data_IF_849570001035
#
_entry.id   IF_849570001035
#
_cell.length_a   1.000
_cell.length_b   1.000
_cell.length_c   1.000
_cell.angle_alpha   90.00
_cell.angle_beta   90.00
_cell.angle_gamma   90.00
#
_symmetry.space_group_name_H-M   'P 1'
#
loop_
_entity.id
_entity.type
_entity.pdbx_description
1 polymer ?
#
# COMPACT_ATOMS: atom_id res chain seq x y z
N UNK A 1 27.94 42.37 40.64
CA UNK A 1 26.16 41.71 41.35
C UNK A 1 25.72 43.42 42.18
N UNK A 2 25.52 44.20 42.05
CA UNK A 2 25.36 45.35 42.39
C UNK A 2 24.15 46.07 41.24
N UNK A 3 24.63 45.67 40.19
CA UNK A 3 23.72 46.47 39.16
C UNK A 3 22.41 46.15 39.03
N UNK A 4 21.12 47.46 39.43
CA UNK A 4 20.22 47.13 39.45
C UNK A 4 18.85 48.29 37.84
N UNK A 5 19.53 48.61 36.56
CA UNK A 5 19.80 49.18 35.87
C UNK A 5 20.32 48.89 34.34
N UNK A 6 20.23 48.28 33.26
CA UNK A 6 20.94 47.81 32.24
C UNK A 6 20.38 47.79 31.27
N UNK A 7 20.55 48.57 29.90
CA UNK A 7 20.42 49.11 28.98
C UNK A 7 21.59 48.47 27.71
N UNK A 8 21.15 47.54 26.87
CA UNK A 8 21.68 47.20 25.58
C UNK A 8 20.80 47.46 24.46
N UNK A 9 19.49 48.08 24.86
CA UNK A 9 18.98 48.33 23.17
C UNK A 9 19.60 48.63 21.94
N UNK A 10 18.59 48.67 20.60
CA UNK A 10 19.24 48.82 19.05
C UNK A 10 21.15 48.15 19.31
N UNK A 11 21.35 47.15 19.75
CA UNK A 11 22.18 46.55 19.83
C UNK A 11 22.28 44.78 19.45
N UNK A 12 22.22 44.25 18.57
CA UNK A 12 22.37 42.77 19.11
C UNK A 12 23.01 42.12 20.11
N UNK A 13 22.56 40.97 21.07
CA UNK A 13 22.99 40.54 22.15
C UNK A 13 23.10 39.43 21.74
N UNK A 14 24.21 38.90 21.84
CA UNK A 14 24.89 38.02 20.86
C UNK A 14 24.87 36.58 22.12
N UNK A 15 25.02 37.10 23.64
CA UNK A 15 25.06 36.27 24.65
C UNK A 15 23.91 36.83 25.79
N UNK A 16 22.92 36.68 25.76
CA UNK A 16 21.97 37.60 26.76
C UNK A 16 21.99 36.18 28.24
N UNK A 17 23.02 35.05 27.91
CA UNK A 17 22.46 34.36 29.52
C UNK A 17 23.58 34.81 30.40
N UNK A 18 24.33 35.46 30.03
CA UNK A 18 25.70 36.48 30.92
C UNK A 18 24.41 37.63 31.89
N UNK A 19 23.52 38.36 31.13
CA UNK A 19 22.57 38.94 31.91
C UNK A 19 21.84 37.98 33.01
N UNK A 20 21.74 37.17 33.34
CA UNK A 20 21.38 36.44 34.10
C UNK A 20 22.06 35.78 35.52
N UNK A 21 22.90 36.29 35.56
CA UNK A 21 23.83 36.43 36.20
C UNK A 21 23.90 37.88 37.80
N UNK A 22 23.10 38.46 36.92
CA UNK A 22 22.57 40.23 37.37
C UNK A 22 21.35 40.46 38.69
N UNK A 23 21.35 39.15 39.04
CA UNK A 23 19.92 39.33 39.90
C UNK A 23 19.40 40.33 40.88
N UNK A 24 20.26 41.50 40.48
CA UNK A 24 19.77 42.85 41.45
C UNK A 24 18.98 43.56 40.41
N UNK A 25 18.91 42.73 39.03
CA UNK A 25 18.40 43.96 37.96
C UNK A 25 16.51 44.27 38.68
N UNK A 26 16.60 45.86 38.18
CA UNK A 26 15.12 46.03 38.47
C UNK A 26 14.12 46.48 37.62
N UNK A 27 15.48 46.84 36.30
CA UNK A 27 15.26 47.43 35.15
C UNK A 27 15.97 47.09 33.71
N UNK A 28 15.38 46.69 32.72
CA UNK A 28 15.63 45.69 31.66
C UNK A 28 15.27 46.51 30.22
N UNK A 29 16.36 47.17 29.69
CA UNK A 29 16.23 47.66 28.30
C UNK A 29 16.44 46.60 27.08
N UNK A 30 15.80 46.14 26.25
CA UNK A 30 16.72 45.07 25.54
C UNK A 30 16.02 45.26 24.69
N UNK A 31 15.46 46.14 23.84
CA UNK A 31 14.62 46.69 22.45
C UNK A 31 15.22 46.71 21.37
N UNK A 32 15.06 46.10 20.23
CA UNK A 32 15.67 45.93 19.55
C UNK A 32 16.83 45.59 19.44
N UNK A 33 17.08 43.86 19.93
CA UNK A 33 18.77 43.45 20.04
C UNK A 33 18.60 41.90 19.75
N UNK A 34 17.50 41.55 18.79
CA UNK A 34 17.51 40.48 18.10
C UNK A 34 17.53 38.94 19.05
N UNK A 35 16.49 39.53 20.34
CA UNK A 35 16.07 38.51 21.37
C UNK A 35 15.19 37.71 20.80
N UNK A 36 15.60 36.29 20.84
CA UNK A 36 14.42 35.62 20.48
C UNK A 36 13.99 33.96 21.48
N UNK A 37 14.72 34.24 22.78
CA UNK A 37 14.47 33.82 24.12
C UNK A 37 14.64 34.21 25.55
N UNK A 38 13.64 34.15 26.38
CA UNK A 38 14.33 35.07 28.02
C UNK A 38 14.18 34.29 28.71
N UNK A 39 15.15 32.64 28.50
CA UNK A 39 15.01 31.88 29.86
C UNK A 39 16.08 32.47 30.59
N UNK A 40 17.35 33.19 30.19
CA UNK A 40 17.94 34.05 30.91
C UNK A 40 17.49 34.54 32.75
N UNK A 41 16.10 35.34 31.91
CA UNK A 41 15.20 35.96 33.08
C UNK A 41 15.10 35.32 34.26
N UNK A 42 15.02 33.87 34.43
CA UNK A 42 14.67 32.67 35.21
C UNK A 42 15.08 33.05 36.89
N UNK A 43 15.86 33.59 36.81
CA UNK A 43 16.62 33.93 38.17
C UNK A 43 16.61 35.48 38.77
N UNK A 44 15.73 36.60 37.69
CA UNK A 44 15.59 37.61 37.53
C UNK A 44 14.85 38.27 38.67
N UNK A 45 14.31 37.56 40.15
CA UNK A 45 12.90 38.01 40.88
C UNK A 45 12.74 39.89 41.08
N UNK A 46 13.83 40.31 40.84
CA UNK A 46 13.42 42.07 41.15
C UNK A 46 13.06 42.96 40.27
N UNK A 47 13.00 42.37 38.75
CA UNK A 47 12.46 42.78 37.81
C UNK A 47 11.01 43.07 38.24
N UNK A 48 11.14 44.82 37.81
CA UNK A 48 9.78 46.01 38.08
C UNK A 48 9.59 46.94 36.39
N UNK A 49 10.80 46.77 35.61
CA UNK A 49 10.53 47.15 34.52
C UNK A 49 11.33 46.76 33.04
N UNK A 50 10.66 46.02 32.46
CA UNK A 50 11.08 45.31 31.28
C UNK A 50 10.46 45.67 29.80
N UNK A 51 11.69 46.19 28.84
CA UNK A 51 11.45 47.10 27.50
C UNK A 51 11.80 45.80 26.54
N UNK A 52 11.10 45.11 25.84
CA UNK A 52 11.68 43.79 25.32
C UNK A 52 10.90 44.27 23.82
N UNK A 53 10.72 45.13 22.94
CA UNK A 53 9.46 45.20 21.76
C UNK A 53 10.76 45.22 20.74
N UNK A 54 9.93 44.96 19.43
CA UNK A 54 11.52 44.97 18.00
C UNK A 54 12.42 43.72 18.64
N UNK A 55 11.56 42.47 19.00
CA UNK A 55 12.32 41.23 19.12
C UNK A 55 11.91 40.26 18.04
N UNK A 56 12.52 38.67 18.45
CA UNK A 56 12.04 37.85 17.93
C UNK A 56 11.72 36.47 18.82
N UNK A 57 10.89 37.18 19.98
CA UNK A 57 10.83 36.40 20.88
C UNK A 57 9.38 36.00 20.93
N UNK A 58 8.92 34.54 20.93
CA UNK A 58 7.96 33.57 20.58
C UNK A 58 7.35 32.86 22.52
N UNK A 59 8.51 32.63 23.51
CA UNK A 59 7.86 31.79 24.12
C UNK A 59 8.14 33.21 24.91
N UNK A 60 7.30 33.06 26.33
CA UNK A 60 7.36 34.07 27.39
C UNK A 60 6.79 33.37 28.81
N UNK A 61 7.42 32.19 28.80
CA UNK A 61 6.77 31.32 30.13
C UNK A 61 7.51 31.67 31.20
N UNK A 62 8.58 32.67 30.89
CA UNK A 62 9.75 33.43 32.26
C UNK A 62 8.82 34.04 32.57
N UNK A 63 7.90 34.91 32.27
CA UNK A 63 7.04 36.39 32.39
C UNK A 63 6.51 35.87 34.29
N UNK A 64 5.55 34.39 33.99
CA UNK A 64 4.94 34.35 35.50
C UNK A 64 5.83 34.42 36.60
N UNK A 65 7.60 33.99 36.43
CA UNK A 65 8.37 34.32 37.59
C UNK A 65 8.47 36.35 38.10
N UNK A 66 8.09 37.07 37.38
CA UNK A 66 8.16 38.45 37.61
C UNK A 66 7.04 38.83 38.67
N UNK A 67 7.30 38.91 39.76
CA UNK A 67 6.10 38.79 40.78
C UNK A 67 6.17 40.63 41.21
N UNK A 68 7.11 41.02 41.00
CA UNK A 68 7.37 42.70 40.73
C UNK A 68 6.91 43.74 39.57
N UNK A 69 6.89 43.08 38.50
CA UNK A 69 6.73 43.93 37.19
C UNK A 69 5.59 44.89 37.34
N UNK A 70 5.99 45.62 36.79
CA UNK A 70 5.00 47.22 37.20
C UNK A 70 5.00 47.67 35.35
N UNK A 71 5.81 47.13 34.86
CA UNK A 71 5.83 47.89 33.27
C UNK A 71 6.43 46.81 32.32
N UNK A 72 5.53 46.27 31.30
CA UNK A 72 6.14 44.88 30.71
C UNK A 72 5.93 45.51 28.92
N UNK A 73 7.09 46.15 27.96
CA UNK A 73 6.41 45.98 26.78
C UNK A 73 6.87 44.91 25.97
N UNK A 74 6.41 44.22 25.20
CA UNK A 74 6.58 42.71 24.60
C UNK A 74 6.04 43.22 22.89
N UNK A 75 5.34 44.08 22.61
CA UNK A 75 5.07 44.47 21.27
C UNK A 75 6.14 44.56 20.11
N UNK A 76 5.59 43.69 18.82
CA UNK A 76 6.55 43.55 18.01
C UNK A 76 7.31 42.12 18.18
N UNK A 77 7.04 41.23 18.49
CA UNK A 77 7.70 40.30 18.86
C UNK A 77 6.47 38.93 17.76
N UNK A 78 6.71 37.67 17.96
CA UNK A 78 6.53 36.49 17.66
C UNK A 78 5.54 35.59 18.61
N UNK A 79 4.64 36.33 19.81
CA UNK A 79 3.82 35.65 20.75
C UNK A 79 3.08 34.97 20.65
N UNK A 80 2.11 33.56 20.96
CA UNK A 80 1.31 33.12 20.34
C UNK A 80 0.50 32.77 21.70
N UNK A 81 1.13 32.78 22.89
CA UNK A 81 0.65 32.31 23.96
C UNK A 81 0.84 33.53 25.18
N UNK A 82 -0.05 33.99 25.53
CA UNK A 82 0.11 34.97 26.98
C UNK A 82 -0.63 34.83 28.05
N UNK A 83 -0.90 33.31 27.72
CA UNK A 83 -1.05 33.15 29.49
C UNK A 83 -0.38 33.29 30.44
N UNK A 84 1.02 33.28 30.10
CA UNK A 84 2.07 33.89 31.57
C UNK A 84 1.84 35.17 31.93
N UNK A 85 1.04 36.16 31.33
CA UNK A 85 1.22 37.59 31.91
C UNK A 85 -0.08 37.46 32.79
N UNK A 86 -1.23 36.03 33.10
CA UNK A 86 -1.95 36.37 33.46
C UNK A 86 -2.53 36.61 35.45
N UNK A 87 -1.55 36.31 35.73
CA UNK A 87 -1.15 36.30 37.23
C UNK A 87 -0.31 37.49 37.71
N UNK A 88 -0.05 38.47 36.77
CA UNK A 88 0.63 39.50 37.06
C UNK A 88 0.18 40.86 37.48
N UNK A 89 -0.34 40.76 38.81
CA UNK A 89 -1.20 41.60 39.52
C UNK A 89 -0.99 42.81 39.79
N UNK A 90 0.75 43.43 39.72
CA UNK A 90 1.34 44.33 39.98
C UNK A 90 1.46 45.20 38.51
N UNK A 91 1.17 45.11 37.48
CA UNK A 91 1.26 45.50 36.43
C UNK A 91 0.56 47.18 36.50
N UNK A 92 1.18 47.78 36.04
CA UNK A 92 0.91 49.40 35.74
C UNK A 92 0.62 49.96 34.27
N UNK A 93 1.66 49.29 33.43
CA UNK A 93 1.79 48.74 31.77
C UNK A 93 1.63 47.78 31.22
N UNK A 94 1.21 47.07 29.92
CA UNK A 94 1.77 46.18 29.29
C UNK A 94 0.79 46.40 27.75
N UNK A 95 2.14 46.15 27.09
CA UNK A 95 1.81 45.96 25.49
C UNK A 95 2.63 45.02 24.98
N UNK A 96 1.19 44.39 24.42
CA UNK A 96 1.37 43.36 23.39
C UNK A 96 1.26 43.07 22.06
N UNK A 97 0.56 43.91 21.39
CA UNK A 97 0.34 44.70 20.18
C UNK A 97 1.40 44.28 19.36
N UNK A 98 0.60 44.33 18.02
CA UNK A 98 1.75 44.12 16.94
C UNK A 98 2.64 42.45 16.62
N UNK A 99 2.57 41.73 17.27
CA UNK A 99 3.37 40.29 16.89
C UNK A 99 2.81 40.38 15.46
N UNK A 100 4.29 39.36 15.04
CA UNK A 100 3.71 38.91 13.70
C UNK A 100 4.35 37.34 13.69
N UNK A 101 3.98 36.14 14.02
CA UNK A 101 3.95 34.90 14.02
C UNK A 101 4.45 34.34 12.66
N UNK A 102 5.43 33.90 12.72
CA UNK A 102 5.74 32.91 10.94
C UNK A 102 5.60 31.25 11.75
N UNK A 103 4.77 31.06 10.82
CA UNK A 103 4.69 29.18 11.50
C UNK A 103 5.96 28.88 10.40
N UNK A 104 6.01 27.05 10.63
CA UNK A 104 6.61 26.44 9.39
C UNK A 104 5.58 26.44 7.99
N UNK A 105 6.72 26.33 7.42
CA UNK A 105 6.42 26.43 5.72
C UNK A 105 5.72 24.97 5.41
N UNK A 106 4.52 24.92 4.89
CA UNK A 106 3.73 23.71 4.58
C UNK A 106 3.63 23.87 3.02
N UNK A 107 4.09 22.06 2.59
CA UNK A 107 3.38 22.44 0.54
C UNK A 107 1.77 22.79 0.41
N UNK A 108 2.30 23.52 -1.11
CA UNK A 108 1.31 23.99 -1.10
C UNK A 108 -0.35 23.06 -1.63
N UNK A 109 -1.12 23.11 -1.44
CA UNK A 109 -2.25 21.95 -1.69
C UNK A 109 -3.60 22.97 -1.77
N UNK A 110 -4.44 22.33 -2.77
CA UNK A 110 -6.01 22.73 -3.02
C UNK A 110 -6.42 23.35 -1.76
N UNK A 111 -6.97 22.28 -1.02
CA UNK A 111 -7.50 22.59 0.79
C UNK A 111 -6.38 22.42 1.68
N UNK A 112 -6.06 23.35 2.15
CA UNK A 112 -4.84 23.48 3.19
C UNK A 112 -5.63 23.65 4.63
N UNK A 113 -5.37 22.75 6.04
CA UNK A 113 -5.88 23.36 7.14
C UNK A 113 -4.77 23.15 8.23
N UNK A 114 -4.82 24.48 9.30
CA UNK A 114 -3.93 24.61 10.05
C UNK A 114 -4.62 25.10 11.34
N UNK A 115 -3.90 24.79 12.22
CA UNK A 115 -4.29 24.78 13.37
C UNK A 115 -3.76 26.48 14.28
N UNK A 116 -5.18 27.23 15.12
CA UNK A 116 -4.75 28.22 15.08
C UNK A 116 -4.23 27.84 16.73
N UNK A 117 -2.80 28.95 17.65
CA UNK A 117 -2.33 28.25 18.35
C UNK A 117 -2.12 29.85 19.39
N UNK A 118 -3.03 30.90 18.74
CA UNK A 118 -3.27 32.08 19.55
C UNK A 118 -4.16 31.84 20.82
N UNK A 119 -3.45 31.94 22.02
CA UNK A 119 -3.72 32.16 23.11
C UNK A 119 -3.83 33.11 24.09
N UNK A 120 -5.30 33.61 24.54
CA UNK A 120 -5.27 34.61 25.25
C UNK A 120 -4.84 34.34 27.01
N UNK A 121 -5.06 35.36 28.09
CA UNK A 121 -4.35 35.48 29.30
C UNK A 121 -5.21 34.50 30.33
N UNK A 122 -6.38 33.82 29.71
CA UNK A 122 -7.21 33.19 30.31
C UNK A 122 -7.15 32.11 29.52
N UNK A 123 -5.79 31.33 28.46
CA UNK A 123 -5.58 29.76 27.79
C UNK A 123 -6.93 29.91 26.83
N UNK A 124 -8.02 31.08 26.32
CA UNK A 124 -9.02 30.59 25.38
C UNK A 124 -8.09 30.67 23.78
N UNK A 125 -8.35 30.15 22.95
CA UNK A 125 -7.68 30.27 21.58
C UNK A 125 -8.83 32.01 20.93
N UNK A 126 -7.82 32.63 20.63
CA UNK A 126 -8.41 34.06 20.22
C UNK A 126 -8.86 33.89 18.73
N UNK A 127 -10.17 34.08 18.75
CA UNK A 127 -10.76 34.05 17.24
C UNK A 127 -9.93 34.96 16.45
N UNK A 128 -9.19 34.31 15.20
CA UNK A 128 -9.19 35.30 13.95
C UNK A 128 -9.47 36.39 13.41
N UNK A 129 -9.54 37.31 12.26
CA UNK A 129 -10.20 38.38 11.72
C UNK A 129 -9.65 38.38 10.92
N UNK A 130 -9.68 38.86 9.63
CA UNK A 130 -9.26 39.14 8.21
C UNK A 130 -8.36 37.74 7.83
N UNK A 131 -8.96 36.67 7.34
CA UNK A 131 -8.38 35.52 6.89
C UNK A 131 -8.05 36.00 5.17
N UNK A 132 -6.85 35.47 5.03
CA UNK A 132 -6.31 35.83 3.52
C UNK A 132 -6.83 34.83 3.29
N UNK A 133 -7.44 34.99 1.69
CA UNK A 133 -7.87 33.88 0.49
C UNK A 133 -9.36 33.89 0.87
N UNK A 134 -9.91 34.34 1.21
CA UNK A 134 -11.51 33.69 1.96
C UNK A 134 -11.28 32.31 2.93
N UNK A 135 -10.26 32.56 3.60
CA UNK A 135 -10.43 31.20 4.68
C UNK A 135 -11.02 31.12 5.52
N UNK A 136 -11.66 30.27 6.12
CA UNK A 136 -12.75 29.92 6.79
C UNK A 136 -12.10 29.69 8.41
N UNK A 137 -12.54 29.68 9.55
CA UNK A 137 -12.51 29.83 11.22
C UNK A 137 -13.24 28.55 11.50
N UNK A 138 -13.12 26.93 12.14
CA UNK A 138 -14.16 27.06 12.90
C UNK A 138 -13.36 25.90 13.76
N UNK A 139 -13.04 26.97 15.00
CA UNK A 139 -12.05 26.38 16.08
C UNK A 139 -12.07 24.91 16.28
N UNK A 140 -10.68 24.51 16.47
CA UNK A 140 -9.74 25.37 16.54
C UNK A 140 -8.97 26.21 14.91
N UNK A 141 -9.61 25.05 14.00
CA UNK A 141 -9.04 25.01 12.84
C UNK A 141 -9.33 26.53 12.01
N UNK A 142 -8.29 26.82 11.07
CA UNK A 142 -8.29 27.43 9.96
C UNK A 142 -8.11 26.87 8.59
N UNK A 143 -9.00 26.95 7.50
CA UNK A 143 -9.27 26.31 6.68
C UNK A 143 -9.36 27.28 4.93
N UNK A 144 -8.52 26.58 3.78
CA UNK A 144 -8.71 27.44 2.83
C UNK A 144 -9.09 26.74 1.50
N UNK A 145 -10.00 27.28 0.87
CA UNK A 145 -10.17 26.18 -0.48
C UNK A 145 -9.36 26.85 -1.83
N UNK A 146 -8.15 26.59 -2.30
CA UNK A 146 -7.25 27.73 -3.10
C UNK A 146 -7.79 27.07 -4.49
N UNK A 147 -8.03 28.15 -5.52
CA UNK A 147 -7.68 27.94 -6.79
C UNK A 147 -6.62 28.22 -7.80
N UNK A 148 -5.69 28.99 -6.89
CA UNK A 148 -4.47 29.47 -7.54
C UNK A 148 -3.28 29.16 -6.44
N UNK A 149 -1.79 28.78 -6.89
CA UNK A 149 -0.89 28.97 -5.82
C UNK A 149 -0.55 30.27 -5.31
N UNK A 150 -0.44 29.68 -4.00
CA UNK A 150 0.23 30.39 -3.42
C UNK A 150 1.73 30.89 -2.34
N UNK A 151 1.93 32.24 -2.18
CA UNK A 151 3.28 32.02 -1.34
C UNK A 151 3.54 31.84 0.23
N UNK A 152 1.91 32.64 0.53
CA UNK A 152 1.17 32.39 1.69
C UNK A 152 0.11 32.46 1.99
N UNK A 153 -0.05 32.18 3.26
CA UNK A 153 -1.65 32.23 4.12
C UNK A 153 -1.17 33.02 5.25
N UNK A 154 -2.38 34.29 6.08
CA UNK A 154 -2.62 34.96 6.84
C UNK A 154 -3.51 34.56 7.35
N UNK A 155 -4.16 35.18 8.38
CA UNK A 155 -4.96 35.66 9.46
C UNK A 155 -4.20 36.69 10.58
N UNK A 156 -5.05 37.79 10.92
CA UNK A 156 -5.41 38.44 11.83
C UNK A 156 -5.71 38.04 13.17
N UNK A 157 -5.33 38.56 14.04
CA UNK A 157 -6.24 37.93 15.76
C UNK A 157 -6.31 39.66 16.03
N UNK A 158 -7.00 40.51 16.90
CA UNK A 158 -6.94 41.15 17.80
C UNK A 158 -8.17 40.95 19.19
N UNK A 159 -7.77 41.19 20.57
CA UNK A 159 -8.47 40.73 21.80
C UNK A 159 -7.80 41.86 22.53
N UNK A 160 -8.96 42.66 23.35
CA UNK A 160 -8.69 43.09 24.88
C UNK A 160 -8.55 42.26 25.65
N UNK A 161 -7.28 42.38 26.48
CA UNK A 161 -7.15 41.85 27.87
C UNK A 161 -7.65 42.32 29.09
N UNK A 162 -7.82 42.21 30.02
CA UNK A 162 -7.81 42.82 31.03
C UNK A 162 -6.93 42.07 32.62
N UNK A 163 -6.24 42.70 32.85
CA UNK A 163 -5.38 42.06 34.16
C UNK A 163 -5.79 43.42 35.61
N UNK A 164 -6.57 42.53 36.17
CA UNK A 164 -7.13 43.31 36.92
C UNK A 164 -7.76 44.66 36.95
N UNK A 165 -7.31 46.11 36.79
CA UNK A 165 -7.15 47.44 36.24
C UNK A 165 -7.00 47.80 35.14
N UNK A 166 -6.03 46.70 34.97
CA UNK A 166 -4.90 47.22 33.26
C UNK A 166 -5.61 46.52 32.55
N UNK A 167 -6.24 47.61 31.16
CA UNK A 167 -6.24 47.08 29.85
C UNK A 167 -5.45 46.73 28.86
N UNK A 168 -5.43 46.02 28.13
CA UNK A 168 -4.28 45.95 27.16
C UNK A 168 -5.06 45.44 25.73
N UNK A 169 -4.18 45.80 24.68
CA UNK A 169 -4.48 44.83 23.20
C UNK A 169 -3.47 43.94 23.07
N UNK A 170 -3.95 42.88 22.72
CA UNK A 170 -3.15 41.88 21.88
C UNK A 170 -3.49 41.49 20.85
N UNK A 171 -2.61 41.47 19.70
CA UNK A 171 -2.60 41.78 17.82
C UNK A 171 -1.36 41.50 17.84
N UNK A 172 -1.81 40.70 16.73
CA UNK A 172 -0.89 40.47 15.17
C UNK A 172 -1.39 40.00 13.94
N UNK A 173 -0.54 39.49 13.50
CA UNK A 173 -0.70 38.47 12.25
C UNK A 173 -0.01 37.58 12.09
N UNK A 174 -0.38 36.18 12.19
CA UNK A 174 0.20 34.89 12.07
C UNK A 174 0.14 34.48 10.18
N UNK A 175 1.26 34.37 9.66
CA UNK A 175 1.99 34.13 8.60
C UNK A 175 1.86 32.66 8.18
N UNK A 176 1.14 31.91 7.09
CA UNK A 176 1.39 30.35 7.00
C UNK A 176 2.29 30.36 5.69
N UNK A 177 3.52 30.34 5.56
CA UNK A 177 4.13 30.28 4.60
C UNK A 177 4.13 28.83 3.81
N UNK A 178 4.20 28.88 2.34
CA UNK A 178 3.55 27.23 1.66
C UNK A 178 4.80 27.29 0.41
N UNK A 179 4.66 26.51 0.48
CA UNK A 179 6.01 26.12 -0.98
C UNK A 179 5.26 24.55 -1.59
N UNK A 180 6.21 25.25 -2.85
CA UNK A 180 5.28 24.28 -4.30
C UNK A 180 5.40 22.86 -3.60
N UNK A 181 4.32 21.67 -3.49
CA UNK A 181 4.47 20.92 -3.49
C UNK A 181 5.60 20.18 -4.82
N UNK A 182 6.64 19.55 -4.53
CA UNK A 182 7.50 19.11 -5.40
C UNK A 182 7.12 17.32 -5.18
N UNK A 183 6.74 16.59 -4.05
CA UNK A 183 6.87 15.62 -4.04
C UNK A 183 5.50 14.60 -4.85
N UNK A 184 6.05 13.33 -5.34
CA UNK A 184 5.52 12.97 -6.30
C UNK A 184 4.45 11.65 -5.69
N UNK A 185 3.57 11.58 -5.79
CA UNK A 185 3.03 10.67 -5.29
C UNK A 185 3.41 9.00 -5.55
N UNK A 186 3.96 7.67 -5.29
CA UNK A 186 4.28 6.69 -4.99
C UNK A 186 3.29 5.58 -5.53
N UNK A 187 3.42 5.40 -6.83
CA UNK A 187 2.60 3.61 -7.34
C UNK A 187 3.15 2.45 -6.46
N UNK A 188 2.25 1.68 -5.90
CA UNK A 188 2.59 0.46 -5.81
C UNK A 188 1.38 -0.55 -6.55
N UNK A 189 2.20 -1.56 -7.05
CA UNK A 189 0.99 -2.38 -7.66
C UNK A 189 1.56 -3.74 -8.03
N UNK A 190 1.00 -4.93 -7.48
CA UNK A 190 1.38 -6.33 -8.65
C UNK A 190 2.40 -5.93 -9.99
N UNK A 191 3.54 -6.48 -10.43
CA UNK A 191 3.89 -6.34 -11.57
C UNK A 191 3.37 -7.11 -12.57
N UNK A 192 2.34 -8.26 -12.55
CA UNK A 192 1.80 -9.12 -13.46
C UNK A 192 0.61 -9.28 -13.02
N UNK A 193 -0.53 -10.09 -13.58
CA UNK A 193 -1.03 -10.62 -13.74
C UNK A 193 -1.74 -11.16 -15.22
N UNK A 194 -2.66 -12.32 -15.17
CA UNK A 194 -3.33 -13.04 -15.75
C UNK A 194 -4.74 -13.37 -16.22
N UNK A 195 -5.26 -13.40 -16.96
CA UNK A 195 -6.56 -13.85 -17.44
C UNK A 195 -6.59 -15.09 -18.80
N UNK A 196 -7.42 -15.95 -18.33
CA UNK A 196 -8.06 -16.51 -19.60
C UNK A 196 -8.83 -15.39 -20.62
N UNK A 197 -8.05 -15.92 -21.61
CA UNK A 197 -8.65 -15.12 -23.23
C UNK A 197 -10.14 -15.47 -22.90
N UNK A 198 -10.59 -13.82 -23.53
CA UNK A 198 -12.12 -13.83 -23.38
C UNK A 198 -12.90 -12.78 -22.36
N UNK A 199 -11.84 -12.87 -21.55
CA UNK A 199 -12.42 -12.28 -19.88
C UNK A 199 -12.52 -10.84 -20.36
N UNK A 200 -13.37 -10.10 -19.52
CA UNK A 200 -13.74 -8.71 -19.47
C UNK A 200 -13.06 -7.67 -18.43
N UNK A 201 -12.72 -6.73 -17.97
CA UNK A 201 -12.09 -6.37 -17.11
C UNK A 201 -12.71 -4.43 -17.07
N UNK A 202 -13.13 -3.94 -16.09
CA UNK A 202 -13.43 -2.17 -16.06
C UNK A 202 -12.07 -1.69 -15.29
N UNK A 203 -11.93 -0.48 -15.59
CA UNK A 203 -10.51 -0.40 -14.75
C UNK A 203 -10.31 -0.48 -13.13
N UNK A 204 -11.34 0.03 -12.55
CA UNK A 204 -11.42 -0.61 -11.21
C UNK A 204 -11.31 -1.69 -10.88
N UNK A 205 -11.68 -2.85 -11.56
CA UNK A 205 -11.24 -4.30 -11.19
C UNK A 205 -10.12 -4.91 -11.82
N UNK A 206 -9.38 -4.25 -12.88
CA UNK A 206 -8.30 -4.37 -12.92
C UNK A 206 -7.32 -3.58 -11.98
N UNK A 207 -6.90 -2.79 -11.41
CA UNK A 207 -6.79 -1.88 -10.68
C UNK A 207 -6.43 -2.63 -9.06
N UNK A 208 -7.73 -3.30 -8.56
CA UNK A 208 -8.18 -4.05 -7.91
C UNK A 208 -7.39 -5.26 -7.72
N UNK A 209 -7.38 -6.49 -9.04
CA UNK A 209 -6.68 -7.16 -9.61
C UNK A 209 -5.20 -7.58 -8.91
N UNK A 210 -4.49 -6.05 -9.14
CA UNK A 210 -3.08 -5.89 -9.51
C UNK A 210 -2.51 -5.15 -7.84
N UNK A 211 -3.42 -5.06 -7.07
CA UNK A 211 -3.68 -4.51 -5.52
C UNK A 211 -2.92 -2.89 -5.87
N UNK A 212 -3.35 -2.04 -6.80
CA UNK A 212 -3.09 -1.16 -7.04
C UNK A 212 -3.22 0.04 -5.68
N UNK A 213 -2.07 0.62 -5.56
CA UNK A 213 -2.44 1.81 -4.68
C UNK A 213 -1.13 2.76 -4.92
N UNK A 214 -1.66 4.06 -4.06
CA UNK A 214 -0.86 5.19 -4.10
C UNK A 214 -0.68 5.87 -2.27
N UNK A 215 0.79 6.19 -2.46
CA UNK A 215 0.75 6.34 -0.43
C UNK A 215 0.38 7.54 0.23
N UNK A 216 -0.56 8.05 -1.08
CA UNK A 216 -1.21 9.86 -0.48
C UNK A 216 -2.08 9.44 -0.89
N UNK A 217 -3.24 8.23 -1.41
CA UNK A 217 -4.33 8.12 -1.79
C UNK A 217 -4.77 8.94 -3.09
N UNK A 218 -3.91 9.38 -4.06
CA UNK A 218 -3.91 10.04 -4.95
C UNK A 218 -4.52 9.06 -5.75
N UNK A 219 -5.70 9.71 -6.93
CA UNK A 219 -6.05 8.14 -8.10
C UNK A 219 -5.37 7.88 -9.13
N UNK A 220 -5.16 6.78 -9.46
CA UNK A 220 -4.76 5.66 -10.43
C UNK A 220 -5.07 5.99 -11.76
N UNK A 221 -4.77 6.22 -13.07
CA UNK A 221 -5.19 6.22 -14.04
C UNK A 221 -4.58 5.18 -15.25
N UNK A 222 -4.99 3.93 -15.67
CA UNK A 222 -4.91 3.62 -16.94
C UNK A 222 -5.41 3.32 -17.83
N UNK A 223 -4.88 3.62 -19.18
CA UNK A 223 -6.18 3.22 -20.59
C UNK A 223 -5.61 1.52 -20.64
N UNK A 224 -6.67 0.54 -20.76
CA UNK A 224 -6.52 -1.18 -21.19
C UNK A 224 -7.55 -1.05 -22.79
N UNK A 225 -7.16 0.34 -23.38
CA UNK A 225 -7.93 0.12 -25.01
C UNK A 225 -6.98 -0.75 -25.77
N UNK A 226 -5.35 -0.82 -25.28
CA UNK A 226 -4.06 -1.38 -26.30
C UNK A 226 -4.51 -2.88 -25.69
N UNK A 227 -5.07 -3.27 -24.37
CA UNK A 227 -5.12 -4.68 -24.14
C UNK A 227 -6.32 -5.23 -25.11
N UNK A 228 -5.73 -6.76 -26.05
CA UNK A 228 -6.41 -7.30 -26.51
C UNK A 228 -6.92 -8.76 -25.43
N UNK A 229 -7.94 -8.37 -24.20
CA UNK A 229 -8.29 -9.84 -24.01
C UNK A 229 -8.88 -10.98 -24.70
N UNK A 230 -9.23 -10.76 -26.46
CA UNK A 230 -9.77 -11.78 -27.33
C UNK A 230 -8.43 -12.95 -27.96
N UNK A 231 -6.79 -12.49 -26.94
CA UNK A 231 -6.18 -12.83 -27.99
C UNK A 231 -5.38 -13.38 -27.08
N UNK A 232 -4.68 -14.66 -26.74
CA UNK A 232 -3.33 -14.73 -26.39
C UNK A 232 -2.17 -13.96 -26.09
N UNK A 233 -1.39 -13.77 -25.30
CA UNK A 233 -0.67 -12.92 -25.55
C UNK A 233 -0.15 -12.21 -24.15
N UNK A 234 0.81 -11.28 -24.50
CA UNK A 234 1.65 -10.72 -23.40
C UNK A 234 1.44 -9.03 -23.65
N UNK A 235 0.68 -8.19 -22.44
CA UNK A 235 0.47 -6.88 -22.92
C UNK A 235 0.56 -6.20 -21.54
N UNK A 236 1.49 -4.87 -22.32
CA UNK A 236 1.57 -3.90 -21.06
C UNK A 236 1.45 -2.50 -20.84
N UNK A 237 0.86 -2.50 -19.78
CA UNK A 237 -0.08 -1.23 -19.35
C UNK A 237 0.99 -0.25 -18.57
N UNK A 238 0.47 0.76 -18.47
CA UNK A 238 1.38 1.96 -17.83
C UNK A 238 0.39 2.44 -16.78
N UNK A 239 0.60 2.66 -15.15
CA UNK A 239 0.21 2.99 -14.70
C UNK A 239 0.39 4.66 -14.28
N UNK A 240 -0.82 5.49 -14.19
CA UNK A 240 0.05 6.89 -14.06
C UNK A 240 -1.32 7.57 -12.83
N UNK A 241 -0.76 8.48 -11.49
CA UNK A 241 -1.20 9.18 -10.78
C UNK A 241 -0.72 10.38 -10.85
N UNK A 242 -1.94 11.71 -10.17
CA UNK A 242 -1.55 12.84 -10.31
C UNK A 242 -1.59 13.11 -8.60
N UNK A 243 -1.15 14.33 -7.91
CA UNK A 243 -1.77 14.75 -6.72
C UNK A 243 -2.74 15.96 -6.78
N UNK A 244 -3.03 16.16 -5.57
CA UNK A 244 -3.94 17.48 -5.39
C UNK A 244 -2.90 18.69 -6.06
N UNK A 245 -1.51 18.55 -5.98
CA UNK A 245 -0.77 19.42 -6.39
C UNK A 245 -0.41 19.65 -7.54
N UNK A 246 -0.66 18.08 -8.44
CA UNK A 246 -0.57 18.31 -9.89
C UNK A 246 0.98 17.95 -10.06
N UNK A 247 1.76 17.19 -9.27
CA UNK A 247 2.37 16.30 -9.13
C UNK A 247 2.45 14.79 -9.75
N UNK A 248 3.04 14.65 -11.12
CA UNK A 248 2.94 13.07 -11.63
C UNK A 248 4.03 12.25 -11.04
N UNK A 249 3.23 11.12 -10.55
CA UNK A 249 3.92 9.79 -9.90
C UNK A 249 4.81 9.45 -11.06
N UNK A 250 5.94 8.82 -10.15
CA UNK A 250 7.09 7.97 -11.61
C UNK A 250 5.80 6.69 -12.02
N UNK A 251 5.80 6.61 -13.88
CA UNK A 251 5.16 5.64 -13.97
C UNK A 251 5.17 4.14 -13.71
N UNK A 252 4.30 3.34 -13.30
CA UNK A 252 4.41 1.87 -13.42
C UNK A 252 4.02 1.05 -14.70
N UNK A 253 4.53 0.43 -15.18
CA UNK A 253 4.39 -0.66 -15.61
C UNK A 253 3.96 -2.11 -15.05
N UNK A 254 2.59 -2.34 -15.86
CA UNK A 254 2.05 -4.02 -15.51
C UNK A 254 1.64 -4.93 -16.54
N UNK A 255 2.57 -6.21 -16.41
CA UNK A 255 2.22 -7.00 -17.72
C UNK A 255 0.96 -8.25 -17.40
N UNK A 256 -0.52 -7.68 -18.38
CA UNK A 256 -1.67 -8.85 -18.39
C UNK A 256 -0.98 -9.54 -19.23
N UNK A 257 -1.56 -10.87 -18.48
CA UNK A 257 -1.17 -12.21 -19.94
C UNK A 257 -2.26 -12.82 -19.92
N UNK A 258 -2.09 -12.80 -21.29
CA UNK A 258 -3.82 -13.64 -21.55
C UNK A 258 -3.29 -15.25 -22.24
N UNK A 259 -4.15 -15.86 -21.39
CA UNK A 259 -3.32 -17.51 -22.08
C UNK A 259 -4.76 -17.88 -22.09
N UNK A 260 -4.37 -18.35 -23.39
CA UNK A 260 -5.49 -19.38 -24.22
C UNK A 260 -6.02 -20.39 -23.27
N UNK A 261 -7.44 -20.25 -23.93
CA UNK A 261 -8.41 -21.64 -23.65
C UNK A 261 -8.43 -22.93 -24.12
N UNK A 262 -8.70 -24.02 -23.91
CA UNK A 262 -8.56 -25.47 -25.02
C UNK A 262 -9.91 -25.28 -24.89
N UNK A 263 -9.95 -25.47 -26.11
CA UNK A 263 -11.11 -25.59 -27.43
C UNK A 263 -11.52 -26.78 -27.90
N UNK A 264 -10.48 -27.36 -28.25
CA UNK A 264 -10.06 -28.84 -29.04
C UNK A 264 -11.48 -29.71 -28.00
N UNK A 265 -12.07 -30.59 -28.90
CA UNK A 265 -13.06 -31.12 -28.55
C UNK A 265 -12.29 -32.79 -28.76
N UNK A 266 -12.28 -33.70 -27.66
CA UNK A 266 -11.85 -35.06 -27.95
C UNK A 266 -12.85 -36.18 -28.99
N UNK A 267 -12.38 -36.65 -29.91
CA UNK A 267 -12.43 -37.45 -30.72
C UNK A 267 -12.77 -38.81 -30.96
N UNK A 268 -14.00 -39.25 -30.77
CA UNK A 268 -13.94 -40.49 -29.98
C UNK A 268 -14.08 -41.69 -31.82
N UNK A 269 -13.22 -42.47 -31.33
CA UNK A 269 -12.97 -43.65 -32.21
C UNK A 269 -13.42 -45.08 -31.41
N UNK A 270 -14.35 -45.77 -32.71
CA UNK A 270 -14.46 -47.45 -32.03
C UNK A 270 -15.12 -47.96 -33.28
N UNK A 271 -15.02 -49.31 -33.15
CA UNK A 271 -16.06 -49.86 -33.74
C UNK A 271 -17.25 -49.46 -33.92
N UNK A 272 -17.52 -50.15 -35.55
CA UNK A 272 -19.13 -49.49 -35.89
C UNK A 272 -20.42 -50.14 -35.56
N UNK A 273 -19.81 -51.70 -35.46
CA UNK A 273 -20.43 -52.89 -34.28
C UNK A 273 -19.92 -53.57 -33.87
N UNK A 274 -20.34 -54.30 -32.79
CA UNK A 274 -20.39 -55.55 -32.32
C UNK A 274 -21.44 -56.32 -32.04
N UNK A 275 -21.36 -58.41 -32.05
CA UNK A 275 -22.06 -58.51 -31.95
C UNK A 275 -22.17 -60.00 -30.64
N UNK A 276 -23.25 -60.06 -30.61
CA UNK A 276 -23.16 -61.09 -28.98
C UNK A 276 -24.27 -62.10 -29.22
N UNK A 277 -23.97 -63.47 -28.62
CA UNK A 277 -24.77 -64.70 -28.43
C UNK A 277 -25.86 -63.59 -27.53
N UNK A 278 -27.02 -64.56 -27.66
CA UNK A 278 -28.21 -64.23 -26.60
C UNK A 278 -28.13 -64.86 -25.17
N UNK A 279 -28.54 -63.78 -24.28
CA UNK A 279 -27.95 -63.77 -22.85
C UNK A 279 -26.42 -63.48 -22.29
N UNK A 280 -25.85 -63.41 -23.31
CA UNK A 280 -24.65 -62.39 -22.75
C UNK A 280 -24.96 -61.09 -22.23
N UNK A 281 -23.87 -60.64 -20.96
CA UNK A 281 -23.67 -59.50 -20.01
C UNK A 281 -22.49 -58.88 -20.35
N UNK A 282 -22.55 -57.57 -20.60
CA UNK A 282 -21.41 -56.94 -20.48
C UNK A 282 -21.75 -55.48 -19.62
N UNK A 283 -20.27 -55.22 -18.71
CA UNK A 283 -20.39 -53.76 -18.21
C UNK A 283 -20.20 -52.66 -19.15
N UNK A 284 -20.32 -51.64 -18.98
CA UNK A 284 -19.72 -50.60 -19.80
C UNK A 284 -18.26 -50.34 -20.21
N UNK A 285 -17.31 -50.71 -19.44
CA UNK A 285 -15.93 -50.69 -19.47
C UNK A 285 -15.50 -52.36 -20.40
N UNK A 286 -16.10 -53.66 -20.01
CA UNK A 286 -15.67 -54.21 -21.18
C UNK A 286 -16.47 -54.29 -22.66
N UNK A 287 -18.12 -53.20 -22.75
CA UNK A 287 -17.94 -53.31 -23.85
C UNK A 287 -17.21 -52.35 -24.72
N UNK A 288 -16.76 -51.01 -23.88
CA UNK A 288 -15.74 -50.37 -24.82
C UNK A 288 -14.46 -50.96 -25.35
N UNK A 289 -14.20 -51.96 -24.49
CA UNK A 289 -12.77 -52.63 -24.59
C UNK A 289 -13.16 -53.40 -26.54
N UNK A 290 -14.48 -54.29 -26.14
CA UNK A 290 -14.48 -55.07 -27.22
C UNK A 290 -15.21 -54.09 -28.60
N UNK A 291 -15.09 -52.98 -28.60
CA UNK A 291 -15.78 -52.13 -29.57
C UNK A 291 -14.13 -51.28 -29.79
N UNK A 292 -13.26 -51.90 -29.43
CA UNK A 292 -11.78 -50.36 -29.40
C UNK A 292 -12.25 -49.39 -29.08
N UNK A 293 -13.05 -49.29 -28.47
CA UNK A 293 -13.21 -47.45 -28.07
C UNK A 293 -12.25 -46.58 -27.21
N UNK A 294 -11.21 -45.50 -28.22
CA UNK A 294 -10.74 -44.79 -27.55
C UNK A 294 -10.86 -42.89 -27.94
N UNK A 295 -10.47 -42.17 -27.18
CA UNK A 295 -10.33 -40.50 -27.71
C UNK A 295 -9.01 -40.41 -28.13
N UNK A 296 -8.24 -39.36 -28.99
CA UNK A 296 -7.09 -38.79 -29.34
C UNK A 296 -6.54 -38.04 -28.00
N UNK A 297 -6.88 -37.79 -27.15
CA UNK A 297 -6.65 -37.11 -26.22
C UNK A 297 -6.05 -38.24 -25.19
N UNK A 298 -6.89 -39.20 -24.56
CA UNK A 298 -7.23 -39.78 -23.56
C UNK A 298 -8.15 -39.67 -22.74
N UNK A 299 -9.51 -38.54 -23.12
CA UNK A 299 -10.33 -38.48 -22.29
C UNK A 299 -11.33 -39.12 -22.27
N UNK A 300 -11.55 -39.64 -21.11
CA UNK A 300 -12.99 -40.76 -20.75
C UNK A 300 -14.42 -40.98 -21.83
N UNK A 301 -14.63 -42.07 -22.17
CA UNK A 301 -15.66 -42.24 -23.02
C UNK A 301 -16.57 -43.27 -21.97
N UNK A 302 -17.57 -42.44 -21.99
CA UNK A 302 -19.32 -43.08 -21.25
C UNK A 302 -20.11 -43.23 -22.07
N UNK A 303 -20.66 -44.45 -22.06
CA UNK A 303 -21.64 -45.02 -22.27
C UNK A 303 -22.87 -45.21 -21.65
N UNK A 304 -24.18 -45.55 -22.12
CA UNK A 304 -25.31 -46.29 -21.34
C UNK A 304 -25.87 -47.35 -21.83
N UNK A 305 -25.98 -48.11 -21.31
CA UNK A 305 -26.28 -49.46 -22.04
C UNK A 305 -27.26 -50.22 -21.27
N UNK A 306 -28.09 -49.43 -20.88
CA UNK A 306 -29.55 -49.87 -20.03
C UNK A 306 -30.58 -49.72 -21.10
N UNK A 307 -30.88 -49.49 -22.26
CA UNK A 307 -31.41 -49.42 -23.22
C UNK A 307 -31.31 -50.82 -24.15
N UNK A 308 -29.94 -51.62 -23.90
CA UNK A 308 -29.72 -52.95 -24.00
C UNK A 308 -30.35 -54.23 -23.96
N UNK A 309 -31.19 -54.63 -24.77
CA UNK A 309 -31.88 -56.04 -23.76
C UNK A 309 -30.95 -57.23 -24.78
N UNK A 310 -29.65 -57.87 -23.82
CA UNK A 310 -28.85 -59.03 -24.41
C UNK A 310 -29.66 -60.35 -24.26
N UNK A 311 -30.94 -60.42 -23.34
CA UNK A 311 -31.15 -61.44 -23.54
C UNK A 311 -32.47 -61.92 -24.99
N UNK A 312 -32.70 -60.90 -25.94
CA UNK A 312 -33.75 -60.71 -27.09
C UNK A 312 -32.69 -60.63 -28.45
N UNK A 313 -32.87 -61.30 -29.09
CA UNK A 313 -32.03 -61.48 -30.37
C UNK A 313 -32.95 -59.95 -31.24
N UNK A 314 -31.93 -59.28 -31.52
CA UNK A 314 -32.41 -57.49 -32.20
C UNK A 314 -31.06 -56.85 -32.32
N UNK A 315 -31.08 -55.89 -32.88
CA UNK A 315 -29.93 -54.32 -33.01
C UNK A 315 -30.47 -53.42 -32.10
N UNK A 316 -29.53 -53.11 -31.48
CA UNK A 316 -30.05 -51.97 -30.43
C UNK A 316 -28.61 -50.87 -30.92
N UNK A 317 -29.16 -49.71 -30.79
CA UNK A 317 -28.09 -48.59 -30.80
C UNK A 317 -27.32 -47.79 -29.67
N UNK A 318 -26.98 -47.80 -29.33
CA UNK A 318 -26.27 -46.94 -28.09
C UNK A 318 -25.44 -45.75 -28.26
N UNK A 319 -24.97 -44.80 -27.49
CA UNK A 319 -24.22 -43.85 -27.95
C UNK A 319 -22.89 -43.29 -27.12
N UNK A 320 -22.00 -43.35 -27.33
CA UNK A 320 -20.81 -42.75 -27.15
C UNK A 320 -20.45 -41.42 -27.07
N UNK A 321 -20.16 -40.33 -25.44
CA UNK A 321 -20.15 -39.45 -25.33
C UNK A 321 -18.43 -39.27 -24.82
N UNK A 322 -17.79 -38.23 -24.91
CA UNK A 322 -16.26 -38.17 -24.04
C UNK A 322 -16.82 -36.26 -23.58
N UNK A 323 -16.07 -36.18 -22.35
CA UNK A 323 -15.81 -34.57 -21.94
C UNK A 323 -14.48 -34.88 -21.19
N UNK A 324 -13.04 -33.76 -22.08
CA UNK A 324 -12.10 -33.37 -21.65
C UNK A 324 -11.93 -32.74 -20.64
N UNK A 325 -10.84 -32.79 -19.88
CA UNK A 325 -10.60 -32.13 -18.45
C UNK A 325 -10.96 -30.42 -18.68
N UNK A 326 -11.02 -29.70 -19.38
CA UNK A 326 -11.32 -27.99 -20.07
C UNK A 326 -13.15 -28.13 -20.14
N UNK A 327 -13.74 -29.21 -20.22
CA UNK A 327 -15.35 -29.45 -20.35
C UNK A 327 -15.49 -29.16 -21.73
N UNK A 328 -15.02 -29.45 -22.71
CA UNK A 328 -14.80 -29.70 -23.92
C UNK A 328 -15.61 -31.20 -24.35
N UNK A 329 -16.97 -31.11 -25.15
CA UNK A 329 -17.76 -32.19 -24.90
C UNK A 329 -17.29 -32.89 -26.81
N UNK A 330 -17.05 -34.36 -26.67
CA UNK A 330 -16.81 -34.84 -28.35
C UNK A 330 -18.10 -35.14 -29.13
N UNK A 331 -17.87 -34.88 -30.05
CA UNK A 331 -19.16 -35.16 -30.85
C UNK A 331 -19.32 -36.51 -30.73
N UNK A 332 -20.82 -36.97 -30.52
CA UNK A 332 -21.69 -38.25 -30.19
C UNK A 332 -21.13 -39.30 -31.28
N UNK A 333 -20.45 -40.41 -31.67
CA UNK A 333 -20.73 -41.76 -32.58
C UNK A 333 -21.63 -42.67 -31.73
N UNK A 334 -22.53 -43.66 -32.66
CA UNK A 334 -23.49 -44.19 -32.47
C UNK A 334 -22.53 -45.67 -32.68
N UNK A 335 -22.62 -46.81 -32.25
CA UNK A 335 -22.34 -48.15 -32.02
C UNK A 335 -23.52 -48.69 -32.09
N UNK A 336 -23.78 -50.08 -32.85
CA UNK A 336 -24.63 -51.33 -33.28
C UNK A 336 -24.26 -52.52 -32.76
N UNK A 337 -25.27 -52.80 -31.98
CA UNK A 337 -24.98 -54.21 -30.41
C UNK A 337 -25.61 -54.75 -31.71
N UNK A 338 -25.48 -56.03 -32.18
CA UNK A 338 -26.12 -57.40 -32.43
C UNK A 338 -26.30 -57.91 -32.03
N UNK A 339 -27.29 -58.64 -31.27
CA UNK A 339 -27.89 -59.88 -30.41
C UNK A 339 -28.47 -61.12 -31.00
N UNK A 340 -26.84 -61.68 -31.75
CA UNK A 340 -27.93 -63.35 -32.51
C UNK A 340 -28.27 -64.38 -31.39
N UNK A 341 -29.42 -65.28 -32.04
CA UNK A 341 -30.16 -66.21 -31.46
C UNK A 341 -29.14 -67.96 -31.14
N UNK A 342 -28.74 -68.17 -30.17
CA UNK A 342 -27.70 -69.05 -30.31
C UNK A 342 -28.66 -70.64 -30.10
N UNK A 343 -29.43 -70.93 -31.07
CA UNK A 343 -30.42 -72.40 -30.91
C UNK A 343 -29.20 -72.97 -31.85
N UNK A 344 -28.49 -73.43 -30.89
CA UNK A 344 -27.84 -75.45 -30.94
C UNK A 344 -28.63 -75.89 -31.91
N UNK A 345 -27.93 -76.55 -33.11
CA UNK A 345 -28.32 -77.69 -33.79
C UNK A 345 -27.51 -78.92 -33.51
N UNK A 346 -28.25 -80.16 -33.07
CA UNK A 346 -28.54 -80.73 -32.20
C UNK A 346 -27.85 -81.69 -33.38
N UNK A 347 -26.79 -82.77 -33.45
CA UNK A 347 -26.25 -83.70 -34.05
C UNK A 347 -26.46 -84.79 -34.24
N UNK A 348 -27.23 -84.96 -35.07
CA UNK A 348 -27.64 -86.42 -35.77
C UNK A 348 -26.81 -87.74 -35.47
N UNK A 349 -27.34 -88.66 -35.24
CA UNK A 349 -26.63 -89.64 -34.76
C UNK A 349 -26.68 -90.74 -36.57
N UNK A 350 -25.48 -90.84 -37.06
CA UNK A 350 -25.59 -92.74 -37.50
C UNK A 350 -25.24 -93.66 -37.18
N UNK A 351 -25.63 -94.70 -37.62
CA UNK A 351 -25.54 -95.87 -37.24
C UNK A 351 -24.11 -96.88 -37.53
N UNK A 352 -23.84 -97.61 -36.46
CA UNK A 352 -22.89 -98.41 -37.16
C UNK A 352 -22.89 -99.45 -38.03
N UNK A 353 -21.74 -99.97 -38.78
CA UNK A 353 -21.78 -101.04 -38.47
C UNK A 353 -19.90 -101.78 -38.89
N UNK A 354 -19.52 -102.79 -37.85
CA UNK A 354 -18.88 -103.70 -38.05
C UNK A 354 -17.35 -103.17 -38.45
N UNK A 355 -16.51 -104.04 -36.96
CA UNK A 355 -15.60 -104.11 -36.77
C UNK A 355 -14.24 -104.58 -37.71
N UNK A 356 -12.93 -104.69 -37.37
CA UNK A 356 -12.06 -105.33 -36.92
C UNK A 356 -10.62 -104.90 -36.78
N UNK A 357 -9.80 -105.85 -36.16
CA UNK A 357 -8.58 -105.71 -35.49
C UNK A 357 -7.79 -105.01 -36.10
N UNK A 358 -6.24 -104.16 -35.54
CA UNK A 358 -5.35 -104.80 -34.97
C UNK A 358 -4.52 -102.96 -34.24
N UNK A 359 -3.48 -103.34 -33.09
CA UNK A 359 -3.13 -102.46 -32.84
C UNK A 359 -1.26 -103.27 -32.93
N UNK A 360 0.12 -102.63 -32.10
CA UNK A 360 0.33 -101.41 -31.78
C UNK A 360 1.68 -101.13 -32.71
N UNK A 361 2.49 -99.88 -32.43
CA UNK A 361 3.58 -99.46 -31.67
C UNK A 361 3.72 -97.98 -31.50
N UNK A 362 4.50 -97.59 -31.00
CA UNK A 362 4.99 -96.16 -30.32
C UNK A 362 6.78 -95.83 -31.01
N UNK A 363 7.27 -94.73 -30.71
CA UNK A 363 7.48 -93.79 -30.23
C UNK A 363 8.03 -92.34 -30.83
N UNK A 364 8.09 -90.81 -30.47
CA UNK A 364 8.61 -90.35 -29.54
C UNK A 364 7.85 -88.69 -29.71
N UNK A 365 7.88 -88.33 -28.67
CA UNK A 365 8.27 -87.10 -28.03
C UNK A 365 8.56 -85.96 -28.64
N UNK A 366 8.79 -84.81 -28.49
CA UNK A 366 8.98 -83.94 -27.36
C UNK A 366 7.83 -83.09 -26.43
N UNK A 367 7.07 -82.68 -25.64
CA UNK A 367 7.37 -82.18 -24.31
C UNK A 367 7.75 -80.64 -24.44
N UNK A 368 7.20 -79.59 -23.73
CA UNK A 368 6.75 -79.01 -22.30
C UNK A 368 5.52 -78.06 -22.40
N UNK A 369 5.26 -77.42 -21.39
CA UNK A 369 3.55 -76.98 -21.08
C UNK A 369 4.23 -75.75 -20.18
N UNK A 370 3.58 -74.45 -19.92
CA UNK A 370 3.81 -73.31 -19.47
C UNK A 370 3.41 -73.04 -17.74
N UNK A 371 3.16 -72.02 -17.56
CA UNK A 371 2.26 -71.14 -16.70
C UNK A 371 2.77 -69.71 -15.95
N UNK A 372 1.67 -69.21 -16.43
CA UNK A 372 1.14 -67.99 -15.43
C UNK A 372 1.88 -67.49 -14.45
N UNK A 373 1.23 -65.96 -13.64
CA UNK A 373 0.71 -65.06 -13.69
C UNK A 373 0.54 -63.90 -12.97
N UNK A 374 0.48 -62.71 -13.14
CA UNK A 374 -0.04 -61.89 -12.01
C UNK A 374 0.82 -61.15 -10.79
N UNK A 375 0.62 -59.88 -10.73
CA UNK A 375 1.04 -58.85 -9.51
C UNK A 375 -0.48 -57.82 -9.17
N UNK A 376 -0.35 -57.49 -8.35
CA UNK A 376 -0.98 -56.49 -7.57
C UNK A 376 0.13 -55.43 -6.49
N UNK A 377 -0.53 -53.94 -6.81
CA UNK A 377 -0.40 -52.93 -6.41
C UNK A 377 -0.63 -53.11 -4.16
N UNK A 378 0.35 -52.09 -3.78
CA UNK A 378 0.43 -50.94 -3.01
C UNK A 378 0.76 -50.45 -2.02
N UNK A 379 1.20 -49.49 -1.79
CA UNK A 379 0.61 -47.57 -0.92
C UNK A 379 1.79 -47.78 0.41
N UNK A 380 2.70 -46.76 0.88
CA UNK A 380 2.82 -46.51 1.99
C UNK A 380 2.62 -46.49 3.25
N UNK A 381 3.21 -46.49 4.48
CA UNK A 381 4.29 -45.21 4.92
C UNK A 381 5.38 -45.38 6.02
N UNK A 382 5.67 -43.83 5.81
CA UNK A 382 6.36 -42.86 6.87
C UNK A 382 7.82 -42.89 7.81
N UNK A 383 8.47 -42.56 8.27
CA UNK A 383 8.74 -41.67 9.38
C UNK A 383 10.37 -42.11 10.14
N UNK A 384 11.24 -41.24 9.46
CA UNK A 384 12.79 -41.07 10.31
C UNK A 384 13.25 -41.24 11.70
N UNK A 385 14.76 -41.13 11.91
CA UNK A 385 15.22 -40.11 13.19
C UNK A 385 16.43 -41.54 13.01
N UNK A 386 17.87 -40.27 13.01
CA UNK A 386 18.81 -40.11 13.65
C UNK A 386 19.92 -40.80 13.50
N UNK A 387 21.29 -40.17 13.69
CA UNK A 387 22.49 -40.00 13.90
C UNK A 387 23.40 -41.36 13.59
N UNK A 388 24.76 -41.30 13.28
CA UNK A 388 25.85 -40.15 13.76
C UNK A 388 27.27 -39.77 12.86
N UNK A 389 27.74 -39.14 12.85
CA UNK A 389 29.32 -38.78 13.01
C UNK A 389 30.07 -39.51 12.13
N UNK A 390 30.90 -38.30 11.88
CA UNK A 390 31.76 -37.00 12.05
C UNK A 390 32.91 -36.95 10.89
N UNK A 391 33.03 -35.25 10.58
CA UNK A 391 34.26 -34.43 10.53
C UNK A 391 35.65 -34.74 9.26
N UNK A 392 35.75 -33.95 8.80
CA UNK A 392 37.05 -33.26 8.29
C UNK A 392 37.20 -32.46 7.51
N UNK A 393 36.70 -31.29 6.98
CA UNK A 393 37.26 -30.31 7.11
C UNK A 393 38.77 -29.72 6.72
N UNK A 394 38.67 -29.19 5.43
CA UNK A 394 39.99 -27.97 5.52
C UNK A 394 39.52 -26.71 5.44
N UNK A 395 40.37 -26.23 6.17
CA UNK A 395 39.79 -24.54 6.70
C UNK A 395 40.84 -23.78 5.42
N UNK A 396 40.17 -22.71 5.20
CA UNK A 396 40.63 -21.73 4.39
C UNK A 396 39.75 -20.61 5.25
N UNK A 397 40.48 -19.84 5.84
CA UNK A 397 40.22 -18.37 6.95
C UNK A 397 40.85 -17.32 5.95
N UNK A 398 39.82 -16.67 5.38
CA UNK A 398 39.83 -15.28 5.39
C UNK A 398 39.83 -14.36 5.95
N UNK A 399 39.48 -13.52 7.22
CA UNK A 399 39.28 -12.62 7.68
C UNK A 399 38.52 -11.33 7.10
N UNK A 400 37.18 -11.44 7.16
CA UNK A 400 36.49 -10.28 6.81
C UNK A 400 36.81 -9.01 8.60
N UNK A 401 37.62 -8.16 8.06
CA UNK A 401 37.46 -6.98 8.56
C UNK A 401 36.38 -5.64 7.88
N UNK A 402 35.37 -5.47 7.87
CA UNK A 402 34.55 -4.62 7.17
C UNK A 402 34.13 -3.45 8.28
N UNK A 403 35.04 -2.50 8.65
CA UNK A 403 34.34 -1.47 9.68
C UNK A 403 33.31 -0.90 9.76
N UNK A 404 32.50 -1.36 10.68
CA UNK A 404 30.92 -1.32 11.07
C UNK A 404 31.02 0.36 11.17
N UNK A 405 30.53 1.52 10.19
CA UNK A 405 30.44 2.98 10.22
C UNK A 405 29.59 3.39 11.24
N UNK A 406 29.75 3.77 12.06
CA UNK A 406 28.20 3.79 13.31
C UNK A 406 28.01 5.21 12.66
N UNK A 407 26.49 5.21 12.18
CA UNK A 407 26.03 6.79 12.39
C UNK A 407 26.28 7.60 13.65
N UNK A 408 26.79 8.92 13.05
CA UNK A 408 27.01 9.83 14.28
C UNK A 408 25.95 10.17 15.09
N UNK A 409 25.71 10.29 16.36
CA UNK A 409 24.66 10.28 17.56
C UNK A 409 24.26 11.99 17.24
N UNK A 410 23.06 12.22 17.49
CA UNK A 410 22.63 13.74 17.87
C UNK A 410 23.51 14.33 18.77
N UNK A 411 24.24 15.41 18.57
CA UNK A 411 24.84 16.19 19.43
C UNK A 411 25.94 17.28 19.07
N UNK A 412 26.19 16.88 18.01
CA UNK A 412 27.74 17.79 18.00
C UNK A 412 27.53 18.51 16.94
N UNK A 413 28.28 20.05 16.82
CA UNK A 413 28.14 21.57 16.78
C UNK A 413 28.56 21.47 15.50
N UNK A 414 28.05 21.93 14.53
CA UNK A 414 28.24 21.78 12.73
C UNK A 414 30.06 23.02 13.13
N UNK A 415 30.62 22.51 11.67
CA UNK A 415 31.92 24.33 12.04
C UNK A 415 31.13 25.03 11.04
N UNK A 416 31.88 26.22 11.27
CA UNK A 416 31.21 27.53 10.98
C UNK A 416 32.46 27.83 9.11
N UNK A 417 31.56 27.50 8.64
CA UNK A 417 31.77 27.96 7.24
C UNK A 417 30.65 27.77 5.78
N UNK A 418 29.53 28.57 5.70
CA UNK A 418 28.97 29.20 4.40
C UNK A 418 28.52 30.23 4.85
N UNK A 419 28.50 31.99 4.92
CA UNK A 419 28.14 32.82 4.48
C UNK A 419 28.29 34.17 3.30
N UNK A 420 27.45 33.69 2.34
CA UNK A 420 27.38 34.66 1.75
C UNK A 420 26.49 33.79 0.81
N UNK A 421 24.99 34.53 -0.15
CA UNK A 421 24.33 35.74 0.82
C UNK A 421 22.70 35.72 0.40
N UNK A 422 21.93 36.70 0.77
CA UNK A 422 20.72 37.24 0.66
C UNK A 422 20.73 38.27 1.23
N UNK A 423 21.09 39.49 0.11
CA UNK A 423 21.07 40.74 0.90
C UNK A 423 19.30 40.95 0.10
N UNK A 424 18.69 41.30 1.37
CA UNK A 424 17.27 42.05 0.76
C UNK A 424 17.59 43.53 -0.22
N UNK A 425 16.88 43.81 -0.86
CA UNK A 425 16.47 44.75 -1.34
C UNK A 425 15.02 45.07 -1.25
N UNK A 426 14.48 45.69 -0.01
CA UNK A 426 13.73 46.69 0.07
C UNK A 426 13.48 47.96 0.34
N UNK A 427 12.99 48.27 -1.18
CA UNK A 427 13.32 49.47 -1.68
C UNK A 427 11.94 49.85 -2.67
N UNK A 428 11.09 50.76 -2.34
CA UNK A 428 9.95 51.26 -3.81
C UNK A 428 8.49 50.77 -3.33
N UNK A 429 7.75 51.04 -2.02
CA UNK A 429 6.64 51.35 -2.44
C UNK A 429 6.19 52.97 -1.55
N UNK A 430 6.41 53.82 -2.57
CA UNK A 430 5.72 54.99 -1.49
C UNK A 430 5.35 55.76 -3.15
N UNK A 431 4.61 55.77 -3.77
CA UNK A 431 3.85 56.71 -5.03
C UNK A 431 2.81 55.81 -5.34
N UNK A 432 1.27 56.46 -5.26
CA UNK A 432 0.51 56.70 -6.11
C UNK A 432 -1.05 56.75 -5.29
N UNK A 433 -1.66 57.45 -4.56
CA UNK A 433 -2.52 58.13 -3.93
C UNK A 433 -3.46 59.00 -5.33
N UNK A 434 -4.38 58.40 -6.00
CA UNK A 434 -5.46 59.36 -6.32
C UNK A 434 -6.66 58.80 -6.27
#
# INVERSE_FOLDING_TARGET
TALEYLSFSNNPVENPEVIGNLTNLNTLWLYNAQIRNIDFTANLPKLKSVYLYNNQISNISEVSNWANIEYLELNNNQITDITPVANLTTLKTLKLNDQIITNREIPFQKNISIENKVMDNFGNIVTPNNISDNGTYNSPTLSWNLNEIKDNLSYDFTTKITILNINATYSGTVIQPLTKDSTRPIITADEKVSYPEGTTKTTTEFLTDIHATTDDGSPIEVDLNAVDFGTAGSYTVTLTAVDTAGNEATPVDVTIIITSVDTSKPVITADEKVSYPDGTTKTAAEFLTDIHATTDDGSPIEVDLNAVDFGTAGSYTVTLTAVDTAGNEAAPIQVTIIITNSKKIDPIIPVEPGGNDVKPEKPNEIIILPKDSEIPLSIIPKDNIEKTNSINVIKMIETNEIKNKMLPKTGDKLPLTVFLGMLITLAGISYLRK
#
